data_IF_296809712427
#
_entry.id   IF_296809712427
#
_cell.length_a   1.000
_cell.length_b   1.000
_cell.length_c   1.000
_cell.angle_alpha   90.00
_cell.angle_beta   90.00
_cell.angle_gamma   90.00
#
_symmetry.space_group_name_H-M   'P 1'
#
loop_
_entity.id
_entity.type
_entity.pdbx_description
1 polymer ?
#
# COMPACT_ATOMS: atom_id res chain seq x y z
N UNK A 1 7.85 23.15 8.44
CA UNK A 1 8.66 22.18 7.45
C UNK A 1 9.43 21.08 8.22
N UNK A 2 8.94 21.50 10.06
CA UNK A 2 9.30 20.15 10.81
C UNK A 2 8.26 19.22 11.09
N UNK A 3 7.69 18.29 10.51
CA UNK A 3 6.66 17.42 10.51
C UNK A 3 7.02 16.41 10.20
N UNK A 4 7.97 15.70 10.16
CA UNK A 4 8.74 14.57 9.44
C UNK A 4 8.52 13.40 9.95
N UNK A 5 8.18 13.34 11.37
CA UNK A 5 7.96 11.57 11.61
C UNK A 5 6.73 10.70 11.77
N UNK A 6 5.73 12.09 11.68
CA UNK A 6 4.29 11.55 11.58
C UNK A 6 3.97 11.22 10.24
N UNK A 7 4.37 11.53 9.01
CA UNK A 7 3.81 11.90 7.79
C UNK A 7 3.88 10.84 6.97
N UNK A 8 5.65 9.64 6.85
CA UNK A 8 5.77 8.69 6.37
C UNK A 8 4.66 7.57 6.90
N UNK A 9 4.37 7.46 8.20
CA UNK A 9 3.38 6.41 8.57
C UNK A 9 1.99 6.43 7.86
N UNK A 10 1.52 7.65 7.51
CA UNK A 10 -0.15 7.91 7.04
C UNK A 10 -0.08 6.88 5.42
N UNK A 11 1.23 7.53 4.74
CA UNK A 11 1.23 7.02 3.12
C UNK A 11 1.64 5.56 3.36
N UNK A 12 2.21 5.02 4.19
CA UNK A 12 2.60 3.63 4.20
C UNK A 12 1.72 2.76 4.69
N UNK A 13 0.40 3.38 5.46
CA UNK A 13 -0.75 2.99 6.09
C UNK A 13 -1.72 2.97 4.38
N UNK A 14 -1.86 4.04 4.35
CA UNK A 14 -2.53 4.33 2.83
C UNK A 14 -2.38 2.91 1.66
N UNK A 15 -1.17 2.75 1.75
CA UNK A 15 -0.55 2.28 0.70
C UNK A 15 -0.76 0.55 0.80
N UNK A 16 -0.75 0.02 2.30
CA UNK A 16 -0.66 -1.40 2.86
C UNK A 16 -1.99 -1.50 2.86
N UNK A 17 -3.22 -0.92 3.17
CA UNK A 17 -4.58 -1.08 3.02
C UNK A 17 -5.37 -1.18 1.60
N UNK A 18 -4.68 -0.19 1.43
CA UNK A 18 -5.12 0.23 -0.45
C UNK A 18 -4.95 -0.92 -1.48
N UNK A 19 -3.63 -1.92 -1.09
CA UNK A 19 -3.33 -2.85 -1.79
C UNK A 19 -3.86 -2.64 -3.35
N UNK A 20 -3.17 -1.61 -4.31
CA UNK A 20 -3.57 -1.74 -4.92
C UNK A 20 -3.38 -2.21 -6.21
N UNK A 21 -2.28 -3.35 -6.03
CA UNK A 21 -1.46 -4.13 -6.94
C UNK A 21 -1.67 -5.50 -6.31
N UNK A 22 -2.63 -6.02 -5.99
CA UNK A 22 -2.59 -7.31 -5.11
C UNK A 22 -2.01 -8.64 -5.86
N UNK A 23 -2.16 -8.96 -7.53
CA UNK A 23 -1.08 -9.92 -7.60
C UNK A 23 0.10 -9.24 -8.47
N UNK A 24 0.86 -8.29 -8.48
CA UNK A 24 2.11 -7.82 -8.96
C UNK A 24 1.93 -7.88 -10.46
N UNK A 25 2.40 -7.20 -11.51
CA UNK A 25 2.80 -7.50 -12.59
C UNK A 25 3.77 -8.67 -12.61
N UNK A 26 3.18 -9.77 -13.92
CA UNK A 26 3.87 -11.11 -14.05
C UNK A 26 5.36 -10.70 -14.68
N UNK A 27 5.67 -11.70 -14.26
CA UNK A 27 7.32 -12.22 -14.34
C UNK A 27 7.59 -13.30 -15.04
N UNK A 28 8.48 -13.49 -15.46
CA UNK A 28 9.29 -14.92 -16.48
C UNK A 28 10.42 -15.49 -15.97
N UNK A 29 10.55 -16.53 -15.67
CA UNK A 29 11.72 -16.80 -15.27
C UNK A 29 12.82 -16.90 -16.44
N UNK A 30 13.82 -16.19 -16.40
CA UNK A 30 14.74 -15.95 -17.90
C UNK A 30 15.77 -16.90 -17.79
N UNK A 31 16.16 -18.28 -16.71
CA UNK A 31 16.62 -19.51 -16.68
C UNK A 31 15.96 -20.23 -15.64
N UNK A 32 16.48 -21.83 -15.78
CA UNK A 32 16.34 -22.29 -14.01
C UNK A 32 16.50 -21.91 -12.74
N UNK A 33 15.62 -21.54 -12.09
CA UNK A 33 15.98 -21.34 -11.04
C UNK A 33 15.04 -22.53 -9.51
N UNK A 34 16.05 -22.12 -8.49
CA UNK A 34 15.31 -22.93 -7.21
C UNK A 34 14.42 -21.94 -6.58
N UNK A 35 13.25 -22.05 -5.90
CA UNK A 35 12.68 -21.12 -5.00
C UNK A 35 12.19 -21.71 -3.78
N UNK A 36 12.82 -21.66 -2.59
CA UNK A 36 12.68 -22.84 -1.58
C UNK A 36 12.84 -24.55 -2.01
N UNK A 37 11.98 -25.54 -1.66
CA UNK A 37 12.40 -26.64 -2.07
C UNK A 37 11.79 -27.09 -3.87
N UNK A 38 11.32 -25.74 -4.35
CA UNK A 38 10.88 -25.83 -5.59
C UNK A 38 11.72 -25.39 -7.35
N UNK A 39 11.83 -26.67 -8.37
CA UNK A 39 12.09 -26.27 -9.58
C UNK A 39 11.82 -25.48 -10.32
N UNK A 40 12.00 -24.48 -10.33
CA UNK A 40 11.01 -23.86 -11.52
C UNK A 40 11.88 -23.69 -12.99
N UNK A 41 11.24 -24.12 -13.96
CA UNK A 41 11.84 -24.28 -15.09
C UNK A 41 11.73 -22.79 -15.85
N UNK A 42 13.25 -22.48 -17.18
CA UNK A 42 12.88 -21.28 -18.06
C UNK A 42 11.96 -20.85 -18.39
N UNK A 43 11.46 -19.98 -18.62
CA UNK A 43 10.35 -19.63 -19.44
C UNK A 43 9.24 -19.60 -18.44
N UNK A 44 8.75 -20.11 -16.96
CA UNK A 44 7.75 -20.13 -16.54
C UNK A 44 7.30 -18.46 -16.29
N UNK A 45 5.96 -18.46 -16.06
CA UNK A 45 5.16 -17.38 -15.85
C UNK A 45 4.99 -17.53 -14.27
N UNK A 46 5.75 -16.35 -13.34
CA UNK A 46 6.15 -16.38 -12.12
C UNK A 46 4.50 -14.87 -11.39
N UNK A 47 3.95 -14.88 -10.77
CA UNK A 47 2.94 -14.11 -10.41
C UNK A 47 3.22 -14.22 -8.77
N UNK A 48 3.79 -13.20 -8.47
CA UNK A 48 4.67 -12.49 -6.82
C UNK A 48 3.01 -11.71 -6.46
N UNK A 49 2.26 -12.34 -5.21
CA UNK A 49 0.97 -12.36 -4.64
C UNK A 49 1.47 -11.18 -3.85
N UNK A 50 1.26 -9.58 -3.94
CA UNK A 50 1.54 -8.84 -2.60
C UNK A 50 0.26 -8.99 -1.48
N UNK A 51 -0.80 -8.67 -1.85
CA UNK A 51 -1.27 -9.56 -1.09
C UNK A 51 -1.25 -10.13 0.39
N UNK A 52 -0.52 -11.00 -0.15
CA UNK A 52 -0.14 -12.16 1.11
C UNK A 52 0.75 -11.74 1.77
N UNK A 53 1.72 -10.87 1.36
CA UNK A 53 2.89 -9.96 2.34
C UNK A 53 2.37 -9.06 2.80
N UNK A 54 1.63 -8.20 2.15
CA UNK A 54 0.75 -7.45 2.76
C UNK A 54 -0.19 -7.44 3.95
N UNK A 55 -0.34 -8.29 3.83
CA UNK A 55 -1.78 -9.19 4.70
C UNK A 55 -1.09 -10.64 5.51
N UNK A 56 -0.11 -10.65 5.55
CA UNK A 56 0.78 -11.66 6.45
C UNK A 56 0.70 -11.78 7.60
N UNK A 57 -0.70 -12.50 8.63
CA UNK A 57 -0.88 -12.75 10.01
C UNK A 57 0.45 -12.66 11.05
N UNK A 58 1.52 -13.73 10.60
CA UNK A 58 2.66 -13.36 11.35
C UNK A 58 3.51 -12.02 10.92
N UNK A 59 3.47 -11.16 10.30
CA UNK A 59 3.97 -10.15 10.39
C UNK A 59 3.04 -8.79 10.20
N UNK A 60 1.90 -8.98 10.50
CA UNK A 60 0.82 -7.89 10.99
C UNK A 60 0.13 -8.52 12.10
N UNK A 61 0.32 -7.38 13.17
CA UNK A 61 -0.76 -8.26 14.49
C UNK A 61 -1.93 -7.89 13.92
N UNK A 62 -2.99 -7.24 13.38
CA UNK A 62 -4.32 -6.60 12.60
C UNK A 62 -4.25 -6.44 11.41
N UNK A 63 -4.18 -7.86 10.47
CA UNK A 63 -3.42 -7.25 9.16
C UNK A 63 -4.57 -6.81 8.69
N UNK A 64 -5.98 -7.11 8.71
CA UNK A 64 -7.21 -6.23 8.19
C UNK A 64 -7.75 -5.01 8.43
N UNK A 65 -7.19 -4.77 9.55
CA UNK A 65 -7.80 -2.98 9.95
C UNK A 65 -6.98 -2.03 9.51
N UNK A 66 -7.13 -0.67 9.17
CA UNK A 66 -6.30 0.05 9.31
C UNK A 66 -5.54 0.77 10.55
N UNK A 67 -4.63 0.35 11.34
CA UNK A 67 -4.18 0.39 12.18
C UNK A 67 -2.59 0.76 12.14
N UNK A 68 -2.35 2.03 12.41
CA UNK A 68 -1.62 3.03 12.67
C UNK A 68 0.13 2.49 12.87
N UNK A 69 -0.46 1.58 14.17
CA UNK A 69 0.22 0.79 15.61
C UNK A 69 1.62 -0.03 14.18
N UNK A 70 1.05 -0.51 13.51
CA UNK A 70 1.73 -1.59 12.52
C UNK A 70 3.52 -0.35 11.75
N UNK A 71 3.26 0.84 12.07
CA UNK A 71 4.24 1.66 11.10
C UNK A 71 4.81 2.50 12.15
N UNK A 72 4.87 2.12 13.29
CA UNK A 72 5.23 2.90 15.08
C UNK A 72 6.28 1.40 16.50
N UNK A 73 7.11 2.24 16.74
CA UNK A 73 7.54 1.62 17.77
C UNK A 73 7.36 1.97 18.94
N UNK A 74 6.95 1.29 20.08
CA UNK A 74 6.17 1.73 21.35
C UNK A 74 6.86 2.99 21.73
N UNK A 75 7.74 3.49 21.34
CA UNK A 75 8.30 5.18 22.08
C UNK A 75 7.54 6.04 20.77
N UNK A 76 6.97 5.58 19.85
CA UNK A 76 6.08 6.46 18.90
C UNK A 76 7.02 7.05 17.50
N UNK A 77 8.24 5.97 17.74
CA UNK A 77 9.17 6.40 16.29
C UNK A 77 8.76 5.58 14.80
N UNK A 78 9.26 6.16 13.99
CA UNK A 78 8.61 4.99 13.05
C UNK A 78 9.13 4.32 12.59
N UNK A 79 8.70 3.19 12.39
CA UNK A 79 9.21 1.73 11.92
C UNK A 79 8.73 1.30 10.67
N UNK A 80 9.72 1.31 9.94
CA UNK A 80 9.91 0.41 8.66
C UNK A 80 9.58 -0.80 8.67
N UNK A 81 8.86 -1.67 7.94
CA UNK A 81 8.32 -3.13 8.26
C UNK A 81 8.82 -3.83 6.68
N UNK A 82 9.36 -4.81 6.68
CA UNK A 82 10.34 -5.63 5.54
C UNK A 82 8.82 -6.29 4.70
N UNK A 83 8.04 -7.00 4.86
CA UNK A 83 6.76 -6.93 4.93
C UNK A 83 5.98 -5.79 4.42
N UNK A 84 6.90 -4.62 4.14
CA UNK A 84 5.94 -3.22 3.49
C UNK A 84 6.53 -3.24 1.89
N UNK A 85 5.94 -4.23 0.79
CA UNK A 85 6.38 -4.08 -0.06
C UNK A 85 5.27 -3.48 -1.27
N UNK A 86 4.42 -2.47 -1.12
CA UNK A 86 3.75 -2.11 -2.20
C UNK A 86 3.96 -1.42 -3.45
N UNK A 87 5.04 -2.14 -3.49
CA UNK A 87 6.24 -1.26 -5.33
C UNK A 87 6.66 -2.56 -5.45
N UNK A 88 6.40 -3.76 -5.38
CA UNK A 88 7.22 -5.10 -5.32
C UNK A 88 8.82 -4.83 -4.84
N UNK A 89 9.51 -6.09 -5.37
CA UNK A 89 11.37 -5.77 -5.14
C UNK A 89 12.04 -5.96 -6.40
N UNK A 90 13.51 -5.92 -5.52
CA UNK A 90 14.43 -6.44 -6.84
C UNK A 90 14.64 -5.69 -8.07
N UNK A 91 14.94 -5.83 -8.90
CA UNK A 91 15.56 -5.42 -10.38
C UNK A 91 14.43 -4.29 -11.02
N UNK A 92 13.01 -5.20 -10.96
CA UNK A 92 12.01 -4.87 -11.14
C UNK A 92 11.21 -4.10 -10.02
N UNK A 93 11.55 -3.53 -8.83
CA UNK A 93 11.08 -2.79 -8.28
C UNK A 93 10.22 -1.58 -8.92
N UNK A 94 9.04 -0.70 -8.34
CA UNK A 94 8.70 -0.09 -9.28
C UNK A 94 9.52 1.44 -9.41
N UNK A 95 10.07 1.42 -10.24
CA UNK A 95 10.80 2.86 -10.88
C UNK A 95 9.89 4.19 -10.63
N UNK A 96 8.84 4.35 -10.30
CA UNK A 96 8.36 5.56 -10.23
C UNK A 96 8.03 5.16 -8.19
N UNK A 97 8.77 4.44 -7.84
CA UNK A 97 8.22 4.49 -5.88
C UNK A 97 8.76 5.99 -5.65
N UNK A 98 9.83 6.40 -6.00
CA UNK A 98 10.28 7.94 -5.46
C UNK A 98 9.35 9.16 -5.66
N UNK A 99 9.01 8.86 -6.67
CA UNK A 99 7.69 10.07 -7.59
C UNK A 99 6.12 9.56 -6.77
N UNK A 100 5.95 8.59 -6.42
CA UNK A 100 4.77 8.12 -6.03
C UNK A 100 4.73 8.74 -4.61
N UNK A 101 5.99 8.21 -3.54
CA UNK A 101 5.64 8.61 -2.61
C UNK A 101 5.71 10.29 -2.35
N UNK A 102 6.54 10.93 -3.01
CA UNK A 102 6.55 12.32 -3.22
C UNK A 102 5.37 12.66 -3.53
N UNK A 103 4.40 12.25 -4.32
CA UNK A 103 3.08 12.70 -4.96
C UNK A 103 2.16 12.42 -4.07
N UNK A 104 1.52 11.34 -3.21
CA UNK A 104 1.13 10.60 -2.09
C UNK A 104 0.94 11.93 -1.11
N UNK A 105 2.44 12.14 -0.44
CA UNK A 105 3.04 13.19 0.70
C UNK A 105 2.23 14.44 0.05
N UNK A 106 2.64 15.31 -1.34
CA UNK A 106 2.76 16.33 -1.52
C UNK A 106 0.77 16.53 -1.49
N UNK A 107 0.30 15.83 -1.93
CA UNK A 107 -1.13 15.89 -2.48
C UNK A 107 -2.04 16.10 -1.32
N UNK A 108 -1.42 14.87 -0.29
CA UNK A 108 -2.50 14.23 0.71
C UNK A 108 -2.23 15.29 1.58
N UNK A 109 -1.11 15.99 2.51
CA UNK A 109 -1.16 16.70 2.70
C UNK A 109 -2.09 18.10 2.59
N UNK A 110 -1.26 18.53 1.28
CA UNK A 110 -1.90 19.64 0.91
C UNK A 110 -3.58 19.58 0.75
N UNK A 111 -3.79 18.49 0.67
CA UNK A 111 -5.53 18.47 0.28
C UNK A 111 -6.59 18.94 2.20
N UNK A 112 -5.72 17.39 3.21
CA UNK A 112 -6.40 17.21 4.41
C UNK A 112 -5.39 18.82 5.03
N UNK A 113 -4.12 19.68 4.81
CA UNK A 113 -4.10 20.88 5.31
C UNK A 113 -5.48 22.18 5.25
N UNK A 114 -5.94 21.90 3.57
CA UNK A 114 -7.16 23.13 3.41
C UNK A 114 -7.99 22.61 3.31
N UNK A 115 -8.30 21.46 3.55
CA UNK A 115 -9.74 20.93 3.55
C UNK A 115 -10.27 19.81 4.58
N UNK A 116 -11.69 19.60 4.95
CA UNK A 116 -12.20 18.82 6.21
C UNK A 116 -13.05 17.81 5.03
N UNK A 117 -12.62 16.65 5.14
CA UNK A 117 -12.95 15.88 4.69
C UNK A 117 -14.02 15.20 5.40
N UNK A 118 -15.58 14.67 4.50
CA UNK A 118 -16.24 14.34 5.33
C UNK A 118 -17.53 13.28 4.65
N UNK A 119 -18.20 12.36 4.67
CA UNK A 119 -19.34 11.94 4.16
C UNK A 119 -20.16 12.53 4.06
N UNK A 120 -21.03 12.87 2.87
CA UNK A 120 -22.00 13.44 2.96
C UNK A 120 -23.28 13.18 3.97
N UNK A 121 -24.44 14.13 4.21
CA UNK A 121 -25.33 13.37 5.42
C UNK A 121 -25.83 12.33 5.25
N UNK A 122 -25.74 11.35 5.83
CA UNK A 122 -26.92 10.21 5.52
C UNK A 122 -26.28 8.98 5.37
N UNK A 123 -24.27 9.38 4.48
CA UNK A 123 -24.06 8.82 3.59
C UNK A 123 -23.27 7.53 4.61
N UNK A 124 -22.48 6.91 4.32
CA UNK A 124 -21.20 5.57 5.08
C UNK A 124 -20.58 5.22 3.84
N UNK A 125 -19.17 5.59 3.75
CA UNK A 125 -18.62 5.11 2.58
C UNK A 125 -18.22 3.61 2.89
N UNK A 126 -18.63 2.78 1.70
CA UNK A 126 -18.19 1.24 1.43
C UNK A 126 -16.65 1.26 1.24
N UNK A 127 -15.92 -0.14 1.92
CA UNK A 127 -14.36 -0.27 2.00
C UNK A 127 -14.55 -1.44 0.74
N UNK A 128 -15.61 -1.48 0.12
CA UNK A 128 -15.70 -2.30 -1.13
C UNK A 128 -14.65 -1.35 -2.29
N UNK A 129 -14.18 -2.71 -3.50
CA UNK A 129 -13.94 -2.29 -4.46
C UNK A 129 -14.19 -3.03 -5.49
N UNK A 130 -13.84 -2.12 -6.91
CA UNK A 130 -13.88 -3.08 -7.97
C UNK A 130 -12.57 -4.17 -8.38
N UNK A 131 -13.10 -5.00 -8.55
CA UNK A 131 -11.93 -6.14 -8.88
C UNK A 131 -11.17 -5.78 -10.50
N UNK A 132 -10.05 -5.70 -10.59
CA UNK A 132 -9.59 -5.46 -11.81
C UNK A 132 -7.98 -5.56 -12.12
N UNK A 133 -7.43 -5.64 -12.92
CA UNK A 133 -5.65 -5.40 -12.68
C UNK A 133 -5.32 -4.77 -11.33
N UNK A 134 -5.59 -3.19 -10.86
CA UNK A 134 -5.78 -2.28 -9.48
C UNK A 134 -7.20 -2.78 -8.84
N UNK A 135 -7.05 -2.70 -7.77
CA UNK A 135 -8.02 -2.40 -6.68
C UNK A 135 -8.50 -0.91 -7.08
N UNK A 136 -9.74 -0.42 -7.02
CA UNK A 136 -9.82 0.36 -7.02
C UNK A 136 -11.52 0.93 -6.78
N UNK A 137 -11.16 1.64 -5.36
CA UNK A 137 -12.64 2.03 -4.52
C UNK A 137 -13.91 1.92 -5.62
N UNK A 138 -14.97 1.42 -4.88
CA UNK A 138 -16.00 1.50 -5.62
C UNK A 138 -16.64 2.90 -5.64
N UNK A 139 -17.10 3.77 -6.63
CA UNK A 139 -17.49 5.22 -6.51
C UNK A 139 -18.19 5.79 -5.44
N UNK A 140 -17.74 6.70 -4.71
CA UNK A 140 -18.03 7.32 -3.37
C UNK A 140 -18.17 8.61 -3.38
N UNK A 141 -19.01 9.56 -2.58
CA UNK A 141 -19.05 10.78 -2.46
C UNK A 141 -18.41 11.21 -1.48
N UNK A 142 -17.41 12.54 -1.15
CA UNK A 142 -16.98 13.22 0.10
C UNK A 142 -17.74 14.85 0.12
N UNK A 143 -17.47 15.18 1.05
CA UNK A 143 -17.77 16.59 1.41
C UNK A 143 -16.53 17.02 1.49
N UNK A 144 -15.46 18.31 0.83
CA UNK A 144 -14.56 19.01 1.26
C UNK A 144 -14.75 20.59 1.55
N UNK A 145 -14.84 20.59 2.79
CA UNK A 145 -15.29 21.83 3.20
C UNK A 145 -14.42 22.50 3.57
N UNK A 146 -13.08 23.59 3.23
CA UNK A 146 -12.81 24.47 3.66
C UNK A 146 -12.15 24.75 5.10
N UNK A 147 -11.06 24.55 6.01
CA UNK A 147 -10.62 24.45 7.00
C UNK A 147 -10.52 26.19 7.77
#
# INVERSE_FOLDING_TARGET
>A
FIDRPKIPLFDDLIQRMGNIIPLNVPRTANQDITVDKYSIPKGTIILSILDSVLHDESMWETPYTFNPQHFLEKDGKFRKREAFLPFSAGKRVCLGEQLARMELFLFFTSLLQRFKFSPPPGEKPSLEYKLGVTHCPKPYRLCAVPR
#
